data_IF_870726885928
#
_entry.id   IF_870726885928
#
_cell.length_a   1.000
_cell.length_b   1.000
_cell.length_c   1.000
_cell.angle_alpha   90.00
_cell.angle_beta   90.00
_cell.angle_gamma   90.00
#
_symmetry.space_group_name_H-M   'P 1'
#
loop_
_entity.id
_entity.type
_entity.pdbx_description
1 polymer ?
#
# COMPACT_ATOMS: atom_id res chain seq x y z
N UNK A 1 37.85 5.73 -0.26
CA UNK A 1 37.99 6.81 -1.04
C UNK A 1 36.91 7.11 -2.26
N UNK A 2 36.28 8.09 -2.75
CA UNK A 2 35.10 8.15 -3.04
C UNK A 2 34.56 7.55 -4.31
N UNK A 3 33.59 6.68 -4.37
CA UNK A 3 32.74 7.03 -5.44
C UNK A 3 31.39 6.81 -4.70
N UNK A 4 30.36 7.85 -4.70
CA UNK A 4 29.96 8.81 -4.60
C UNK A 4 29.54 8.48 -6.16
N UNK A 5 29.19 7.30 -6.87
CA UNK A 5 28.20 7.46 -7.84
C UNK A 5 26.94 7.11 -7.59
N UNK A 6 26.52 8.41 -8.08
CA UNK A 6 25.51 9.73 -7.45
C UNK A 6 24.60 8.37 -7.36
N UNK A 7 24.25 8.82 -6.35
CA UNK A 7 22.42 7.82 -6.14
C UNK A 7 21.48 8.83 -7.09
N UNK A 8 21.29 8.48 -8.48
CA UNK A 8 20.58 9.08 -9.51
C UNK A 8 19.21 9.68 -8.75
N UNK A 9 18.75 11.04 -9.02
CA UNK A 9 17.60 11.43 -8.34
C UNK A 9 16.54 10.49 -8.52
N UNK A 10 16.90 9.53 -9.95
CA UNK A 10 15.63 8.62 -10.32
C UNK A 10 15.97 7.41 -9.35
N UNK A 11 16.87 6.70 -8.97
CA UNK A 11 17.53 5.58 -7.98
C UNK A 11 16.56 6.21 -6.75
N UNK A 12 17.10 7.32 -5.96
CA UNK A 12 16.18 7.53 -4.95
C UNK A 12 14.42 7.74 -5.25
N UNK A 13 14.61 8.03 -6.11
CA UNK A 13 12.75 8.35 -6.00
C UNK A 13 12.03 6.99 -6.61
N UNK A 14 13.09 5.97 -7.67
CA UNK A 14 12.60 4.54 -7.51
C UNK A 14 11.92 3.87 -6.08
N UNK A 15 13.11 4.05 -5.14
CA UNK A 15 13.54 3.36 -3.93
C UNK A 15 12.34 4.03 -3.07
N UNK A 16 11.96 5.12 -3.22
CA UNK A 16 10.74 5.60 -1.96
C UNK A 16 9.30 5.36 -2.72
N UNK A 17 9.15 5.21 -4.25
CA UNK A 17 7.89 4.77 -4.88
C UNK A 17 8.17 3.35 -4.38
N UNK A 18 8.90 2.02 -4.08
CA UNK A 18 9.10 0.89 -3.98
C UNK A 18 8.24 1.00 -2.46
N UNK A 19 9.23 1.49 -1.47
CA UNK A 19 8.62 1.56 -0.22
C UNK A 19 6.86 1.93 0.00
N UNK A 20 7.16 2.90 -0.62
CA UNK A 20 5.22 3.42 -0.51
C UNK A 20 4.38 2.31 -1.10
N UNK A 21 5.00 1.46 -2.14
CA UNK A 21 3.95 0.22 -2.59
C UNK A 21 4.18 -0.94 -1.45
N UNK A 22 5.30 -0.73 -0.98
CA UNK A 22 5.29 -2.07 0.20
C UNK A 22 4.62 -1.74 1.28
N UNK A 23 4.51 -0.60 1.78
CA UNK A 23 3.76 -0.06 2.81
C UNK A 23 2.39 -0.10 2.98
N UNK A 24 2.00 0.07 1.71
CA UNK A 24 0.28 0.42 1.23
C UNK A 24 0.13 -1.30 1.28
N UNK A 25 1.04 -2.07 0.46
CA UNK A 25 0.77 -3.85 0.74
C UNK A 25 0.38 -4.49 2.28
N UNK A 26 1.52 -3.57 2.56
CA UNK A 26 1.86 -4.18 4.17
C UNK A 26 0.19 -3.87 4.98
N UNK A 27 0.07 -2.84 5.09
CA UNK A 27 -1.36 -2.05 5.65
C UNK A 27 -2.83 -2.74 4.74
N UNK A 28 -2.40 -3.28 3.35
CA UNK A 28 -4.22 -4.13 2.89
C UNK A 28 -3.65 -5.38 3.71
N UNK A 29 -2.74 -5.89 3.64
CA UNK A 29 -2.91 -7.27 4.78
C UNK A 29 -3.66 -7.45 5.75
N UNK A 30 -3.17 -6.18 6.55
CA UNK A 30 -3.50 -5.99 8.19
C UNK A 30 -4.87 -5.75 8.51
N UNK A 31 -5.16 -4.88 6.91
CA UNK A 31 -7.01 -4.69 6.46
C UNK A 31 -7.53 -5.46 6.47
N UNK A 32 -7.18 -6.65 5.96
CA UNK A 32 -7.67 -7.49 5.62
C UNK A 32 -7.80 -8.95 6.68
N UNK A 33 -7.03 -9.24 7.47
CA UNK A 33 -7.34 -9.84 8.26
C UNK A 33 -7.94 -9.23 9.61
N UNK A 34 -8.19 -8.18 10.10
CA UNK A 34 -9.43 -7.18 10.87
C UNK A 34 -10.09 -7.07 10.38
N UNK A 35 -10.84 -7.16 8.87
CA UNK A 35 -12.12 -7.16 8.54
C UNK A 35 -12.44 -8.54 7.78
N UNK A 36 -11.64 -9.70 8.19
CA UNK A 36 -11.86 -11.19 8.42
C UNK A 36 -12.82 -11.69 9.87
N UNK A 37 -11.53 -10.92 10.87
CA UNK A 37 -12.36 -11.28 12.19
C UNK A 37 -13.36 -10.44 12.44
N UNK A 38 -13.77 -9.74 12.09
CA UNK A 38 -14.94 -8.91 12.61
C UNK A 38 -16.07 -9.30 11.48
N UNK A 39 -15.88 -10.38 10.29
CA UNK A 39 -16.94 -11.25 9.46
C UNK A 39 -17.22 -12.39 10.16
N UNK A 40 -16.03 -12.35 10.89
CA UNK A 40 -16.50 -13.83 11.40
C UNK A 40 -17.12 -13.98 12.95
N UNK A 41 -16.78 -12.30 13.29
CA UNK A 41 -17.68 -12.70 15.02
C UNK A 41 -18.56 -11.86 14.31
N UNK A 42 -19.33 -11.64 12.93
CA UNK A 42 -20.46 -11.00 12.84
C UNK A 42 -21.56 -12.79 12.77
N UNK A 43 -20.91 -13.61 11.84
CA UNK A 43 -21.14 -14.93 11.87
C UNK A 43 -21.74 -15.37 13.25
N UNK A 44 -21.00 -15.27 14.56
CA UNK A 44 -21.27 -15.85 15.94
C UNK A 44 -21.95 -14.91 16.42
N UNK A 45 -22.15 -13.25 16.61
CA UNK A 45 -22.95 -12.79 16.95
C UNK A 45 -23.13 -11.77 16.48
N UNK A 46 -24.45 -10.69 16.64
CA UNK A 46 -24.50 -9.18 16.54
C UNK A 46 -23.47 -8.74 17.08
N UNK A 47 -23.09 -7.84 15.89
CA UNK A 47 -22.13 -6.72 16.24
C UNK A 47 -22.45 -5.49 17.45
N UNK A 48 -21.11 -5.11 17.89
CA UNK A 48 -21.62 -3.93 19.10
C UNK A 48 -21.76 -2.90 17.91
N UNK A 49 -22.13 -1.79 18.42
CA UNK A 49 -21.93 -0.50 17.80
C UNK A 49 -20.20 -0.08 17.40
N UNK A 50 -19.22 -0.28 18.19
CA UNK A 50 -18.15 -0.03 18.04
C UNK A 50 -17.18 -0.35 16.73
N UNK A 51 -17.60 -2.19 17.22
CA UNK A 51 -17.46 -3.38 15.56
C UNK A 51 -17.97 -2.83 14.34
N UNK A 52 -19.13 -2.11 14.77
CA UNK A 52 -19.98 -1.78 13.17
C UNK A 52 -19.13 -0.71 12.62
N UNK A 53 -18.39 0.48 13.64
CA UNK A 53 -18.19 1.45 13.69
C UNK A 53 -16.01 0.96 12.74
N UNK A 54 -16.01 0.41 13.26
CA UNK A 54 -14.60 -0.62 12.79
C UNK A 54 -14.57 -1.08 11.83
N UNK A 55 -15.86 -1.53 11.48
CA UNK A 55 -15.78 -2.05 9.98
C UNK A 55 -16.01 -1.24 8.97
N UNK A 56 -16.98 -0.26 9.24
CA UNK A 56 -16.81 0.79 7.95
C UNK A 56 -15.57 1.50 7.89
N UNK A 57 -14.89 1.87 9.06
CA UNK A 57 -13.73 2.05 8.39
C UNK A 57 -12.84 1.34 8.24
N UNK A 58 -12.55 0.32 8.62
CA UNK A 58 -11.58 -0.40 7.94
C UNK A 58 -12.38 -0.55 6.46
N UNK A 59 -13.14 -0.73 5.87
CA UNK A 59 -13.87 -0.74 4.39
C UNK A 59 -13.44 0.53 4.11
N UNK A 60 -13.47 1.60 4.15
CA UNK A 60 -12.83 2.96 3.67
C UNK A 60 -11.17 3.09 3.48
N UNK A 61 -10.64 2.58 4.81
CA UNK A 61 -8.75 2.17 4.60
C UNK A 61 -8.62 1.64 3.62
N UNK A 62 -9.30 -0.04 3.44
CA UNK A 62 -8.71 -0.80 2.52
C UNK A 62 -9.27 0.09 0.97
N UNK A 63 -9.99 0.48 0.97
CA UNK A 63 -10.19 1.05 -0.16
C UNK A 63 -9.25 2.38 -0.66
N UNK A 64 -9.08 3.12 0.29
CA UNK A 64 -7.61 3.66 0.12
C UNK A 64 -6.41 3.21 -0.36
N UNK A 65 -6.21 2.12 0.78
CA UNK A 65 -4.64 1.50 0.44
C UNK A 65 -5.02 0.74 -1.06
N UNK A 66 -5.95 0.22 -1.53
CA UNK A 66 -5.76 0.08 -3.01
C UNK A 66 -5.19 0.88 -3.93
N UNK A 67 -5.71 1.93 -3.61
CA UNK A 67 -5.68 3.48 -4.49
C UNK A 67 -4.23 3.62 -4.40
N UNK A 68 -3.51 4.05 -3.15
CA UNK A 68 -2.68 3.82 -2.89
C UNK A 68 -1.24 3.17 -3.65
N UNK A 69 -2.08 1.80 -3.59
CA UNK A 69 -1.19 0.59 -4.05
C UNK A 69 -1.19 0.97 -5.60
N UNK A 70 -2.30 1.02 -6.29
CA UNK A 70 -2.20 1.23 -7.74
C UNK A 70 -1.63 2.07 -8.12
N UNK A 71 -1.53 3.50 -7.64
CA UNK A 71 -0.79 4.59 -7.69
C UNK A 71 0.51 4.77 -7.71
N UNK A 72 1.25 3.98 -6.64
CA UNK A 72 2.32 3.89 -7.02
C UNK A 72 3.11 2.63 -7.43
N UNK A 73 2.49 1.87 -7.71
CA UNK A 73 2.79 1.01 -8.74
C UNK A 73 2.90 1.40 -10.02
N UNK A 74 1.84 2.08 -10.74
CA UNK A 74 1.72 3.00 -11.91
C UNK A 74 2.96 3.42 -11.72
N UNK A 75 2.94 4.44 -10.72
CA UNK A 75 3.84 5.64 -11.26
C UNK A 75 5.88 4.58 -11.10
N UNK A 76 6.10 3.02 -10.67
CA UNK A 76 7.09 2.41 -10.53
C UNK A 76 7.51 2.11 -11.61
N UNK A 77 6.15 1.60 -12.39
CA UNK A 77 6.28 1.11 -13.97
C UNK A 77 6.58 2.01 -15.07
N UNK A 78 6.09 3.03 -14.82
CA UNK A 78 6.42 4.47 -15.85
C UNK A 78 7.97 4.78 -15.25
N UNK A 79 8.63 4.97 -14.33
CA UNK A 79 10.01 5.05 -13.84
C UNK A 79 10.87 4.09 -14.26
N UNK A 80 10.47 2.65 -14.03
CA UNK A 80 11.18 1.83 -14.74
C UNK A 80 11.17 2.01 -16.41
N UNK A 81 10.08 2.24 -17.19
CA UNK A 81 10.16 1.81 -18.38
C UNK A 81 10.46 3.42 -19.46
N UNK A 82 10.65 4.87 -17.78
CA UNK A 82 11.52 5.89 -18.66
C UNK A 82 12.99 5.85 -18.39
N UNK A 83 13.12 4.80 -17.68
CA UNK A 83 14.72 4.60 -17.42
C UNK A 83 15.42 3.63 -18.50
N UNK A 84 14.38 3.13 -19.03
CA UNK A 84 15.37 1.68 -20.29
C UNK A 84 15.06 2.73 -21.83
N UNK A 85 14.59 4.23 -21.83
CA UNK A 85 14.73 4.77 -23.16
C UNK A 85 15.02 5.92 -23.14
N UNK A 86 15.97 6.07 -22.41
CA UNK A 86 17.43 6.74 -21.97
C UNK A 86 18.35 6.17 -21.91
N UNK A 87 18.82 5.59 -22.56
CA UNK A 87 20.40 4.78 -22.88
C UNK A 87 19.82 4.71 -24.48
#
# INVERSE_FOLDING_TARGET
MADDAGDSPFAKTRRRVAEELLAAAARHAVISDELYDLEKLREERPLAAKELARLEQLRAEKLLCRLRHRRAHARLVRLTASSLRGL
#
